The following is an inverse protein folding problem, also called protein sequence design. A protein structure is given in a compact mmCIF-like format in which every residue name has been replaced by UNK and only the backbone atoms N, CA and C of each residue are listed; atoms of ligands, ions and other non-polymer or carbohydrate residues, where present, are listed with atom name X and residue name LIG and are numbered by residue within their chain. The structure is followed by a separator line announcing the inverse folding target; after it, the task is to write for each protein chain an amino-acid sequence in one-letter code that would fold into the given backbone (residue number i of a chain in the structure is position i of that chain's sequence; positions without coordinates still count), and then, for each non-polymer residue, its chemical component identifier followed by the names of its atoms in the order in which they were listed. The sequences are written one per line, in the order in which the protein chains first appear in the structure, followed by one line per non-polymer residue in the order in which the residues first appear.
data_IF_194345587271
#
_entry.id   IF_194345587271
#
_cell.length_a   1.000
_cell.length_b   1.000
_cell.length_c   1.000
_cell.angle_alpha   90.00
_cell.angle_beta   90.00
_cell.angle_gamma   90.00
#
_symmetry.space_group_name_H-M   'P 1'
#
loop_
_entity.id
_entity.type
_entity.pdbx_description
1 polymer ?
#
# COMPACT_ATOMS: atom_id res chain seq x y z
N UNK A 1 16.85 -29.89 38.53
CA UNK A 1 15.47 -30.92 37.89
C UNK A 1 14.44 -30.19 37.36
N UNK A 2 13.23 -28.82 38.10
CA UNK A 2 12.59 -28.39 37.92
C UNK A 2 13.01 -27.01 36.99
N UNK A 3 14.11 -26.25 36.84
CA UNK A 3 14.31 -25.61 36.07
C UNK A 3 14.32 -26.25 34.07
N UNK A 4 14.84 -27.43 33.76
CA UNK A 4 14.82 -27.73 32.96
C UNK A 4 13.09 -28.56 32.47
N UNK A 5 12.43 -28.75 33.11
CA UNK A 5 11.28 -29.29 33.10
C UNK A 5 10.35 -28.02 32.50
N UNK A 6 10.69 -26.70 33.30
CA UNK A 6 10.50 -24.99 33.02
C UNK A 6 10.67 -24.85 31.60
N UNK A 7 12.20 -25.23 31.45
CA UNK A 7 12.50 -24.57 29.80
C UNK A 7 11.92 -25.44 28.93
N UNK A 8 11.58 -26.72 29.20
CA UNK A 8 11.07 -27.49 28.09
C UNK A 8 9.35 -27.14 28.16
N UNK A 9 8.97 -26.91 28.85
CA UNK A 9 7.44 -26.63 28.32
C UNK A 9 7.41 -24.92 28.18
N UNK A 10 7.87 -24.26 28.82
CA UNK A 10 7.98 -22.72 27.83
C UNK A 10 8.26 -22.88 26.47
N UNK A 11 9.24 -23.89 25.58
CA UNK A 11 9.76 -24.38 24.75
C UNK A 11 8.57 -24.76 23.70
N UNK A 12 7.96 -25.93 24.33
CA UNK A 12 6.50 -26.44 23.88
C UNK A 12 5.12 -25.10 23.66
N UNK A 13 5.21 -24.53 24.95
CA UNK A 13 4.39 -23.54 24.77
C UNK A 13 4.47 -22.68 23.73
N UNK A 14 5.87 -22.26 23.47
CA UNK A 14 6.30 -21.07 22.28
C UNK A 14 5.84 -21.53 21.05
N UNK A 15 6.40 -23.52 20.85
CA UNK A 15 6.37 -23.90 19.93
C UNK A 15 4.31 -23.60 19.23
N UNK A 16 3.99 -24.66 20.60
CA UNK A 16 2.57 -24.76 20.17
C UNK A 16 1.44 -23.01 19.52
N UNK A 17 2.52 -21.90 20.13
CA UNK A 17 1.93 -20.89 19.76
C UNK A 17 2.22 -20.55 18.48
N UNK A 18 3.32 -20.81 18.30
CA UNK A 18 3.72 -20.86 16.75
C UNK A 18 3.21 -21.50 15.90
N UNK A 19 2.86 -22.71 15.96
CA UNK A 19 2.11 -23.45 14.83
C UNK A 19 0.45 -22.59 14.67
N UNK A 20 0.07 -22.57 15.76
CA UNK A 20 -1.11 -21.47 15.50
C UNK A 20 -1.29 -20.16 15.14
N UNK A 21 0.04 -19.28 14.21
CA UNK A 21 -0.06 -18.72 13.62
C UNK A 21 -0.63 -18.71 12.31
N UNK A 22 -1.75 -17.61 12.26
CA UNK A 22 -2.01 -17.61 10.66
C UNK A 22 -1.30 -17.55 9.63
N UNK A 23 -1.29 -18.62 8.43
CA UNK A 23 -0.61 -18.75 7.87
C UNK A 23 0.04 -17.48 7.15
N UNK A 24 -0.72 -16.16 6.84
CA UNK A 24 -0.20 -14.76 6.07
C UNK A 24 0.55 -14.21 7.54
N UNK A 25 0.50 -14.93 8.74
CA UNK A 25 1.21 -13.74 9.61
C UNK A 25 3.50 -14.64 9.38
N UNK A 26 3.41 -15.87 8.80
CA UNK A 26 4.61 -16.75 8.50
C UNK A 26 5.26 -15.88 8.18
N UNK A 27 6.99 -15.99 8.03
CA UNK A 27 7.53 -14.84 6.99
C UNK A 27 7.73 -15.66 5.64
N UNK A 28 7.66 -14.90 4.77
CA UNK A 28 7.82 -15.32 3.64
C UNK A 28 9.33 -16.13 3.22
N UNK A 29 9.39 -16.97 2.44
CA UNK A 29 10.46 -18.26 1.82
C UNK A 29 11.13 -17.04 0.60
N UNK A 30 12.78 -17.27 0.48
CA UNK A 30 13.15 -16.00 -1.10
C UNK A 30 12.14 -17.09 -1.97
N UNK A 31 11.72 -17.94 -2.01
CA UNK A 31 10.94 -19.10 -3.22
C UNK A 31 9.80 -18.58 -3.46
N UNK A 32 9.30 -17.99 -2.57
CA UNK A 32 7.50 -17.76 -2.43
C UNK A 32 7.37 -15.85 -2.64
N UNK A 33 9.12 -15.44 -3.47
CA UNK A 33 8.49 -13.52 -3.56
C UNK A 33 8.84 -13.97 -5.04
N UNK A 34 7.48 -13.80 -5.50
CA UNK A 34 7.16 -13.93 -7.05
C UNK A 34 7.51 -12.22 -7.86
N UNK A 35 7.72 -10.96 -7.20
CA UNK A 35 8.10 -9.76 -7.67
C UNK A 35 9.53 -9.45 -7.97
N UNK A 36 9.39 -9.26 -8.94
CA UNK A 36 11.08 -8.61 -9.64
C UNK A 36 11.29 -7.64 -9.60
N UNK A 37 12.41 -6.99 -9.20
CA UNK A 37 12.56 -5.22 -8.55
C UNK A 37 11.78 -4.17 -9.84
N UNK A 38 12.06 -4.95 -11.39
CA UNK A 38 11.66 -3.92 -12.23
C UNK A 38 9.83 -4.36 -12.00
N UNK A 39 9.10 -5.07 -11.84
CA UNK A 39 7.67 -4.97 -11.87
C UNK A 39 7.01 -3.94 -9.89
N UNK A 40 8.29 -4.40 -9.14
CA UNK A 40 8.03 -3.50 -8.22
C UNK A 40 8.31 -1.72 -8.42
N UNK A 41 9.57 -1.49 -9.11
CA UNK A 41 9.46 -0.29 -9.78
C UNK A 41 8.26 0.54 -10.42
N UNK A 42 7.40 -0.71 -11.59
CA UNK A 42 6.79 0.01 -12.18
C UNK A 42 5.22 0.54 -11.27
N UNK A 43 5.05 -0.99 -9.76
CA UNK A 43 3.94 -0.33 -9.00
C UNK A 43 3.76 0.58 -8.22
N UNK A 44 5.66 1.05 -7.84
CA UNK A 44 5.84 2.24 -7.11
C UNK A 44 5.41 3.51 -8.06
N UNK A 45 5.99 3.37 -9.32
CA UNK A 45 5.30 4.44 -10.48
C UNK A 45 4.06 4.44 -10.65
N UNK A 46 3.27 3.79 -10.58
CA UNK A 46 1.39 3.78 -10.59
C UNK A 46 0.84 4.00 -9.31
N UNK A 47 1.38 3.73 -8.27
CA UNK A 47 0.76 4.36 -7.27
C UNK A 47 1.28 5.65 -6.89
N UNK A 48 2.81 6.23 -7.54
CA UNK A 48 3.41 7.77 -7.24
C UNK A 48 2.44 8.70 -7.93
N UNK A 49 2.01 8.08 -9.66
CA UNK A 49 0.79 8.81 -10.45
C UNK A 49 -0.42 8.63 -10.24
N UNK A 50 -1.06 9.36 -9.54
CA UNK A 50 -2.67 9.39 -8.94
C UNK A 50 -2.86 10.72 -8.96
N UNK A 51 -4.56 10.92 -9.04
CA UNK A 51 -5.10 12.76 -9.01
C UNK A 51 -4.48 12.98 -8.02
N UNK A 52 -4.88 12.33 -6.55
CA UNK A 52 -4.68 12.67 -5.36
C UNK A 52 -3.09 13.58 -5.21
N UNK A 53 -2.11 13.05 -5.46
CA UNK A 53 -0.95 13.21 -5.25
C UNK A 53 -0.70 14.50 -6.23
N UNK A 54 -0.67 14.58 -7.21
CA UNK A 54 -1.42 15.54 -7.81
C UNK A 54 -2.17 16.53 -7.53
N UNK A 55 -3.02 16.68 -6.90
CA UNK A 55 -3.50 17.94 -6.33
C UNK A 55 -2.66 18.35 -5.14
N UNK A 56 -2.55 17.33 -4.36
CA UNK A 56 -1.55 17.74 -3.46
C UNK A 56 -0.25 18.53 -3.30
N UNK A 57 -0.01 18.36 -4.73
CA UNK A 57 1.34 18.78 -5.41
C UNK A 57 1.31 20.56 -5.60
N UNK A 58 -0.29 20.39 -6.57
CA UNK A 58 -0.26 21.83 -6.84
C UNK A 58 -0.85 22.70 -6.02
N UNK A 59 -1.45 22.09 -4.38
CA UNK A 59 -1.84 22.95 -3.54
C UNK A 59 0.17 23.40 -2.35
N UNK A 60 0.63 22.39 -2.68
CA UNK A 60 2.02 22.83 -1.97
C UNK A 60 2.83 23.64 -2.89
N UNK A 61 2.79 23.47 -3.89
CA UNK A 61 3.44 24.53 -5.12
C UNK A 61 3.01 25.66 -4.85
N UNK A 62 1.23 25.96 -4.77
CA UNK A 62 0.89 27.62 -4.34
C UNK A 62 0.94 28.19 -2.84
N UNK A 63 1.07 27.29 -1.64
CA UNK A 63 1.62 27.30 -0.81
C UNK A 63 2.61 27.94 -0.35
N UNK A 64 3.55 27.24 -0.87
CA UNK A 64 5.32 27.60 -1.32
C UNK A 64 5.73 28.62 -1.81
N UNK A 65 4.87 28.53 -3.01
CA UNK A 65 5.06 30.29 -4.27
C UNK A 65 4.72 31.20 -3.25
N UNK A 66 3.52 31.61 -2.08
CA UNK A 66 3.71 32.19 -1.10
C UNK A 66 4.60 32.89 0.04
N UNK A 67 5.53 32.41 -0.02
CA UNK A 67 6.56 32.79 0.82
C UNK A 67 7.76 32.87 0.73
N UNK A 68 8.27 31.54 -0.78
CA UNK A 68 9.28 31.25 -1.73
C UNK A 68 9.44 31.43 -3.07
N UNK A 69 10.83 31.51 -3.21
CA UNK A 69 10.62 31.35 -4.90
C UNK A 69 10.41 30.15 -5.38
N UNK A 70 9.73 30.11 -6.53
CA UNK A 70 9.52 28.82 -7.21
C UNK A 70 10.44 27.58 -7.47
N UNK A 71 11.65 28.20 -7.46
CA UNK A 71 12.24 27.29 -7.38
C UNK A 71 13.28 26.93 -5.90
N UNK A 72 12.62 27.61 -5.21
CA UNK A 72 13.08 27.17 -3.89
C UNK A 72 12.11 26.50 -3.37
N UNK A 73 11.02 26.99 -4.00
CA UNK A 73 9.51 25.67 -3.50
C UNK A 73 9.83 24.08 -3.77
N UNK A 74 10.02 24.38 -5.17
CA UNK A 74 10.85 22.88 -5.63
C UNK A 74 11.85 22.46 -4.67
N UNK A 75 12.97 22.97 -4.43
CA UNK A 75 14.22 22.53 -3.79
C UNK A 75 13.86 21.60 -2.61
N UNK A 76 13.03 22.78 -1.84
CA UNK A 76 12.62 22.29 -0.69
C UNK A 76 11.83 21.23 -0.39
N UNK A 77 11.03 20.89 -1.05
CA UNK A 77 9.71 19.81 -1.56
C UNK A 77 10.93 18.36 -2.41
N UNK A 78 11.72 18.75 -2.96
CA UNK A 78 12.77 17.72 -3.46
C UNK A 78 13.74 17.11 -2.19
N UNK A 79 14.20 18.12 -1.42
CA UNK A 79 14.75 17.64 -0.29
C UNK A 79 13.92 17.21 0.42
N UNK A 80 12.86 17.72 1.11
CA UNK A 80 11.71 16.75 1.88
C UNK A 80 11.38 15.48 1.59
N UNK A 81 11.19 15.13 -0.12
CA UNK A 81 10.83 13.99 -0.27
C UNK A 81 12.28 13.06 -0.33
N UNK A 82 13.31 13.62 -0.75
CA UNK A 82 14.29 12.64 0.22
C UNK A 82 14.74 11.90 0.68
N UNK A 83 14.30 12.75 1.94
CA UNK A 83 14.79 12.64 3.42
C UNK A 83 13.11 12.08 3.77
N UNK A 84 12.51 12.07 3.26
CA UNK A 84 11.30 10.88 3.64
C UNK A 84 11.66 9.60 3.43
N UNK A 85 12.21 9.19 1.77
CA UNK A 85 12.39 8.53 1.10
C UNK A 85 13.58 7.31 1.74
N UNK A 86 14.46 8.01 2.51
CA UNK A 86 15.92 7.84 3.31
C UNK A 86 15.19 7.35 4.48
N UNK A 87 14.49 8.01 5.08
CA UNK A 87 13.83 6.97 6.55
C UNK A 87 12.90 5.44 6.01
N UNK A 88 12.00 5.68 5.14
CA UNK A 88 10.99 4.99 4.92
C UNK A 88 11.68 3.35 3.98
N UNK A 89 13.40 3.53 3.46
CA UNK A 89 13.97 2.70 2.97
C UNK A 89 14.72 2.11 3.77
N UNK A 90 15.23 2.53 5.16
CA UNK A 90 15.41 1.99 6.46
C UNK A 90 14.91 1.58 7.19
N UNK A 91 12.96 1.29 6.82
CA UNK A 91 12.07 1.00 7.58
C UNK A 91 12.23 -0.35 6.98
N UNK A 92 12.03 -0.31 5.88
CA UNK A 92 11.23 -1.48 4.58
C UNK A 92 12.66 -2.52 4.45
N UNK A 93 14.37 -1.81 4.94
CA UNK A 93 15.04 -3.06 4.95
C UNK A 93 14.95 -4.58 6.05
N UNK A 94 14.16 -3.97 6.70
CA UNK A 94 14.05 -5.07 7.74
C UNK A 94 13.07 -6.22 7.29
N UNK A 95 11.45 -5.59 6.73
CA UNK A 95 10.78 -6.43 5.93
C UNK A 95 11.26 -7.00 4.67
N UNK A 96 12.40 -6.56 4.06
CA UNK A 96 12.82 -7.18 2.73
C UNK A 96 13.70 -7.92 2.97
N UNK A 97 14.65 -8.03 4.16
CA UNK A 97 15.52 -9.14 4.62
C UNK A 97 15.35 -10.59 5.26
N UNK A 98 14.02 -10.09 6.23
CA UNK A 98 13.58 -11.10 7.07
C UNK A 98 12.44 -11.57 6.23
N UNK A 99 11.73 -11.10 5.53
CA UNK A 99 10.51 -11.40 5.01
C UNK A 99 9.12 -11.85 6.16
N UNK A 100 9.26 -10.76 7.26
CA UNK A 100 7.95 -10.99 7.99
C UNK A 100 7.24 -9.74 8.06
N UNK A 101 6.39 -9.89 8.09
CA UNK A 101 4.93 -9.32 7.64
C UNK A 101 5.02 -7.95 8.59
N UNK A 102 4.27 -6.75 8.11
CA UNK A 102 5.17 -5.68 8.83
C UNK A 102 3.59 -5.73 10.31
N UNK A 103 2.87 -6.46 10.53
CA UNK A 103 1.90 -6.27 11.64
C UNK A 103 2.55 -7.00 12.61
N UNK A 104 3.57 -8.08 12.57
CA UNK A 104 4.77 -9.25 13.62
C UNK A 104 5.72 -8.07 13.75
N UNK A 105 6.07 -7.17 12.46
CA UNK A 105 7.27 -6.20 12.70
C UNK A 105 6.75 -4.86 14.11
N UNK A 106 5.38 -4.90 13.72
CA UNK A 106 4.86 -3.96 15.03
C UNK A 106 4.31 -4.28 16.23
N UNK A 107 4.16 -5.43 16.37
CA UNK A 107 4.44 -6.65 17.65
C UNK A 107 5.66 -6.39 18.20
N UNK A 108 6.67 -6.66 17.27
CA UNK A 108 8.27 -6.55 18.10
C UNK A 108 8.16 -5.25 19.05
N UNK A 109 8.08 -3.95 18.49
CA UNK A 109 8.30 -2.72 19.04
C UNK A 109 7.03 -2.08 20.05
N UNK A 110 5.90 -2.41 20.03
CA UNK A 110 5.22 -2.08 20.53
C UNK A 110 4.55 -2.92 21.79
N UNK A 111 4.26 -4.20 21.34
CA UNK A 111 4.30 -5.60 22.21
C UNK A 111 2.52 -5.91 21.43
N UNK A 112 1.96 -6.92 21.86
CA UNK A 112 0.45 -7.65 21.71
C UNK A 112 -0.81 -6.58 21.75
N UNK A 113 -0.45 -5.48 22.55
CA UNK A 113 -1.49 -4.49 22.35
C UNK A 113 -1.33 -3.16 22.23
N UNK A 114 -0.33 -2.72 21.82
CA UNK A 114 0.16 -1.58 21.39
C UNK A 114 0.33 -1.89 19.71
N UNK A 115 0.32 -3.01 19.35
CA UNK A 115 0.08 -3.43 17.71
C UNK A 115 -1.16 -2.77 17.29
N UNK A 116 -2.38 -2.85 18.27
CA UNK A 116 -3.45 -2.71 17.51
C UNK A 116 -3.33 -1.21 17.73
N UNK A 117 -3.20 -0.17 18.39
CA UNK A 117 -3.01 1.15 18.44
C UNK A 117 -2.19 1.23 17.38
N UNK A 118 -1.27 1.12 16.73
CA UNK A 118 -0.36 1.14 15.71
C UNK A 118 -0.77 0.89 14.58
N UNK A 119 -1.61 -0.01 14.48
CA UNK A 119 -2.22 -0.65 13.36
C UNK A 119 -3.74 0.15 13.64
N UNK A 120 -4.42 0.55 13.79
CA UNK A 120 -5.73 1.79 13.87
C UNK A 120 -5.09 3.02 13.39
N UNK A 121 -3.94 3.41 14.06
CA UNK A 121 -3.17 4.92 13.43
C UNK A 121 -2.30 4.71 11.96
N UNK A 122 -2.29 2.99 11.87
CA UNK A 122 -1.96 3.23 10.13
C UNK A 122 -3.31 2.93 9.16
N UNK A 123 -4.29 2.42 9.56
CA UNK A 123 -5.28 1.71 8.62
C UNK A 123 -6.22 3.12 8.62
N UNK A 124 -6.65 4.06 9.92
CA UNK A 124 -7.61 5.17 9.67
C UNK A 124 -7.53 5.73 8.86
N UNK A 125 -5.86 6.32 8.52
CA UNK A 125 -5.90 7.19 7.17
C UNK A 125 -5.63 6.56 6.24
N UNK A 126 -6.11 5.51 5.88
CA UNK A 126 -5.66 4.74 4.64
C UNK A 126 -7.28 4.07 4.28
N UNK A 127 -7.74 3.94 5.19
CA UNK A 127 -10.09 4.34 4.88
C UNK A 127 -9.82 5.26 4.53
N UNK A 128 -9.46 7.01 4.94
CA UNK A 128 -9.83 8.24 4.62
C UNK A 128 -9.29 8.16 3.35
N UNK A 129 -7.65 8.27 3.11
CA UNK A 129 -7.33 7.98 1.47
C UNK A 129 -7.92 7.55 0.50
N UNK A 130 -8.14 6.14 0.80
CA UNK A 130 -8.95 5.24 0.12
C UNK A 130 -10.49 5.49 -0.44
N UNK A 131 -10.95 6.90 0.37
CA UNK A 131 -12.33 7.13 -0.03
C UNK A 131 -12.46 8.70 -0.62
N UNK A 132 -10.79 9.40 -0.30
CA UNK A 132 -11.04 10.39 -1.34
C UNK A 132 -10.52 10.11 -2.46
N UNK A 133 -9.93 9.09 -2.77
CA UNK A 133 -9.28 8.86 -4.04
C UNK A 133 -10.75 8.05 -4.75
N UNK A 134 -11.31 7.51 -4.43
CA UNK A 134 -12.38 7.05 -4.74
C UNK A 134 -13.52 8.22 -5.02
N UNK A 135 -13.49 8.90 -4.56
CA UNK A 135 -14.15 10.35 -4.52
C UNK A 135 -13.20 10.79 -6.05
N UNK A 136 -12.90 11.28 -6.16
CA UNK A 136 -12.25 11.47 -7.53
C UNK A 136 -12.35 11.22 -8.66
N UNK A 137 -12.13 9.20 -8.71
CA UNK A 137 -12.04 8.83 -9.50
C UNK A 137 -13.96 8.70 -9.80
N UNK A 138 -14.97 9.11 -9.03
CA UNK A 138 -15.86 9.34 -9.34
C UNK A 138 -16.42 9.97 -9.73
N UNK A 139 -16.30 11.37 -9.35
CA UNK A 139 -16.21 12.71 -10.38
C UNK A 139 -15.46 12.48 -11.87
N UNK A 140 -14.25 11.89 -11.71
CA UNK A 140 -13.58 11.43 -13.63
C UNK A 140 -15.15 10.75 -14.26
N UNK A 141 -15.11 9.82 -13.73
CA UNK A 141 -16.24 9.24 -14.16
C UNK A 141 -17.98 9.76 -14.64
N UNK A 142 -18.64 10.52 -13.50
CA UNK A 142 -19.49 11.22 -14.24
C UNK A 142 -19.39 12.19 -14.94
N UNK A 143 -18.35 12.80 -15.16
CA UNK A 143 -17.52 13.71 -16.21
C UNK A 143 -17.44 13.19 -17.67
N UNK A 144 -17.09 12.04 -17.51
CA UNK A 144 -17.26 11.29 -18.98
C UNK A 144 -18.86 10.63 -19.43
N UNK A 145 -19.42 10.34 -18.25
CA UNK A 145 -20.82 9.55 -18.17
C UNK A 145 -21.92 10.87 -18.84
N UNK A 146 -21.40 12.06 -18.51
CA UNK A 146 -22.16 13.05 -18.76
C UNK A 146 -21.85 13.84 -20.08
N UNK A 147 -20.31 13.65 -20.39
CA UNK A 147 -19.64 14.17 -22.06
C UNK A 147 -20.81 12.82 -22.89
N UNK A 148 -20.49 11.68 -22.97
CA UNK A 148 -21.20 10.48 -23.54
C UNK A 148 -23.01 10.60 -23.54
N UNK A 149 -23.87 11.10 -22.41
CA UNK A 149 -25.52 10.89 -22.35
C UNK A 149 -25.73 12.28 -22.37
N UNK A 150 -24.45 13.46 -23.50
CA UNK A 150 -24.97 14.66 -23.69
C UNK A 150 -25.89 15.20 -22.68
N UNK A 151 -25.31 14.72 -21.39
CA UNK A 151 -25.77 15.94 -20.20
C UNK A 151 -26.86 15.28 -19.60
N UNK A 152 -27.68 14.32 -19.37
CA UNK A 152 -29.07 13.77 -18.90
C UNK A 152 -28.56 13.13 -17.66
N UNK A 153 -27.10 12.94 -17.88
CA UNK A 153 -26.78 11.99 -16.36
C UNK A 153 -25.81 13.22 -15.46
N UNK A 154 -26.08 13.24 -14.22
CA UNK A 154 -25.30 13.84 -13.71
C UNK A 154 -25.61 13.49 -12.24
N UNK A 155 -24.87 12.84 -11.82
CA UNK A 155 -24.62 12.31 -10.59
C UNK A 155 -23.76 11.30 -10.61
N UNK A 156 -22.60 12.20 -9.39
CA UNK A 156 -21.32 11.74 -8.66
C UNK A 156 -21.09 11.08 -7.82
N UNK A 157 -22.62 10.44 -7.33
CA UNK A 157 -22.61 9.44 -6.21
C UNK A 157 -22.64 8.50 -6.39
N UNK A 158 -23.66 7.94 -7.44
CA UNK A 158 -23.91 7.08 -8.66
C UNK A 158 -22.38 6.58 -8.91
N UNK A 159 -21.93 7.81 -9.86
CA UNK A 159 -20.41 6.81 -10.40
C UNK A 159 -19.56 6.05 -9.53
N UNK A 160 -19.36 7.36 -7.85
CA UNK A 160 -18.76 6.85 -7.30
C UNK A 160 -19.22 5.59 -6.28
N UNK A 161 -20.52 5.50 -6.11
CA UNK A 161 -20.77 3.59 -5.93
C UNK A 161 -20.36 2.80 -7.08
N UNK A 162 -20.55 3.44 -8.24
CA UNK A 162 -20.04 2.08 -9.34
C UNK A 162 -18.71 2.20 -9.06
N UNK A 163 -17.81 2.89 -9.35
CA UNK A 163 -16.27 2.73 -9.28
C UNK A 163 -15.85 1.93 -7.97
N UNK A 164 -16.68 2.18 -7.04
CA UNK A 164 -16.33 1.62 -5.45
C UNK A 164 -16.63 0.38 -5.61
N UNK A 165 -17.81 -0.07 -5.99
CA UNK A 165 -17.85 -1.60 -6.40
C UNK A 165 -17.19 -2.41 -7.22
N UNK A 166 -16.60 -1.68 -8.15
CA UNK A 166 -15.32 -1.84 -9.46
C UNK A 166 -14.43 -2.38 -8.96
N UNK A 167 -13.71 -1.14 -7.97
CA UNK A 167 -13.11 -1.23 -7.25
C UNK A 167 -12.86 -2.76 -6.33
N UNK A 168 -14.19 -2.71 -5.46
CA UNK A 168 -14.33 -4.31 -4.37
C UNK A 168 -14.01 -5.45 -5.18
N UNK A 169 -14.75 -5.66 -6.26
CA UNK A 169 -14.75 -6.35 -7.00
C UNK A 169 -12.96 -6.84 -7.48
N UNK A 170 -12.56 -6.08 -8.28
CA UNK A 170 -11.21 -6.24 -8.47
C UNK A 170 -10.18 -6.57 -7.76
N UNK A 171 -10.57 -5.87 -6.16
CA UNK A 171 -9.41 -5.98 -4.89
C UNK A 171 -10.01 -7.49 -4.81
N UNK A 172 -11.67 -8.56 -4.50
CA UNK A 172 -11.58 -9.71 -4.25
C UNK A 172 -10.92 -10.72 -5.25
N UNK A 173 -10.94 -10.39 -6.68
CA UNK A 173 -10.51 -11.24 -7.40
C UNK A 173 -8.77 -10.85 -7.61
N UNK A 174 -8.22 -10.07 -7.06
CA UNK A 174 -6.60 -9.82 -6.57
C UNK A 174 -5.71 -10.74 -6.94
N UNK A 175 -6.35 -11.55 -5.90
CA UNK A 175 -5.11 -12.95 -5.02
C UNK A 175 -5.30 -13.72 -6.27
N UNK A 176 -5.94 -14.15 -7.30
CA UNK A 176 -5.76 -14.55 -8.68
C UNK A 176 -5.59 -13.90 -9.69
N UNK A 177 -5.65 -12.87 -9.56
CA UNK A 177 -5.15 -11.82 -10.89
C UNK A 177 -3.44 -11.77 -11.08
N UNK A 178 -3.08 -11.78 -9.71
CA UNK A 178 -1.02 -11.59 -9.79
C UNK A 178 -0.52 -13.11 -10.57
N UNK A 179 -1.58 -13.97 -10.55
CA UNK A 179 -1.00 -15.14 -11.07
C UNK A 179 -0.97 -15.32 -13.06
N UNK A 180 -2.33 -14.47 -13.59
CA UNK A 180 -2.70 -14.37 -14.93
C UNK A 180 -1.73 -13.04 -15.63
N UNK A 181 -1.21 -11.89 -14.86
CA UNK A 181 -0.23 -11.12 -15.24
C UNK A 181 1.05 -12.02 -15.28
N UNK A 182 1.53 -12.38 -14.41
CA UNK A 182 2.74 -13.63 -14.72
C UNK A 182 2.43 -14.40 -16.31
N UNK A 183 1.47 -14.65 -16.06
CA UNK A 183 1.31 -15.68 -17.29
C UNK A 183 1.34 -14.79 -18.86
N UNK A 184 1.13 -13.47 -18.47
CA UNK A 184 1.23 -12.41 -19.70
C UNK A 184 2.94 -12.03 -20.42
N UNK A 185 3.90 -12.66 -19.20
CA UNK A 185 5.24 -12.59 -19.36
C UNK A 185 5.54 -13.42 -20.63
N UNK A 186 5.65 -14.63 -20.35
CA UNK A 186 6.14 -15.55 -21.55
C UNK A 186 5.34 -15.02 -23.17
N UNK A 187 4.44 -14.18 -23.43
CA UNK A 187 4.01 -13.47 -24.64
C UNK A 187 4.51 -12.53 -24.82
N UNK A 188 5.46 -11.94 -24.15
CA UNK A 188 6.11 -10.10 -24.11
C UNK A 188 7.93 -10.96 -24.03
N UNK A 189 8.29 -12.23 -24.21
CA UNK A 189 9.10 -12.83 -24.14
C UNK A 189 9.50 -13.58 -25.57
N UNK A 190 8.22 -13.74 -26.18
CA UNK A 190 8.39 -14.40 -27.76
C UNK A 190 8.61 -13.45 -28.73
N UNK A 191 8.19 -11.94 -28.12
CA UNK A 191 8.32 -10.41 -29.13
C UNK A 191 9.74 -10.14 -28.90
N UNK A 192 10.75 -10.62 -28.74
CA UNK A 192 12.19 -10.36 -28.71
C UNK A 192 12.46 -10.68 -30.02
#
# INVERSE_FOLDING_TARGET
MSTYLESHALEEAEFHHAADLDESLKPRSKEDRTVGPISYTFMWIGDGVNLGNMTLGASLVVAGTATLNILQTFTAAAIAIAIISVIFALNDRIGYRTGIPYVVQLRMSFGMKGSILSSLLRGIPAIIWYGFQSWIGGTALNEIVKIITGGAFDNTVICFVAIQLVQIVLSLYGFHAIKWVECLHPLLSCWR
#
